data_IF_515869919862
#
_entry.id   IF_515869919862
#
_cell.length_a   1.000
_cell.length_b   1.000
_cell.length_c   1.000
_cell.angle_alpha   90.00
_cell.angle_beta   90.00
_cell.angle_gamma   90.00
#
_symmetry.space_group_name_H-M   'P 1'
#
loop_
_entity.id
_entity.type
_entity.pdbx_description
1 polymer ?
#
# COMPACT_ATOMS: atom_id res chain seq x y z
N UNK A 1 10.84 -32.42 -1.41
CA UNK A 1 11.72 -31.50 -1.07
C UNK A 1 11.14 -30.59 -0.35
N UNK A 2 10.97 -29.57 0.75
CA UNK A 2 10.82 -28.92 1.11
C UNK A 2 10.40 -27.18 0.18
N UNK A 3 9.69 -26.99 -0.19
CA UNK A 3 9.78 -25.86 -1.07
C UNK A 3 8.28 -24.71 -0.70
N UNK A 4 9.01 -23.48 -1.09
CA UNK A 4 7.46 -22.58 -1.00
C UNK A 4 6.66 -22.72 -2.01
N UNK A 5 5.25 -22.61 -1.68
CA UNK A 5 4.22 -22.88 -2.36
C UNK A 5 3.30 -21.72 -2.35
N UNK A 6 3.17 -20.40 -2.12
CA UNK A 6 2.51 -19.43 -1.41
C UNK A 6 3.48 -18.00 -1.40
N UNK A 7 2.98 -17.12 -2.42
CA UNK A 7 3.88 -16.12 -1.92
C UNK A 7 2.44 -14.89 -1.37
N UNK A 8 2.68 -14.06 -0.39
CA UNK A 8 2.28 -12.86 0.32
C UNK A 8 1.84 -12.13 -0.82
N UNK A 9 1.29 -11.75 -1.33
CA UNK A 9 0.77 -10.85 -2.51
C UNK A 9 -0.22 -10.41 -2.77
N UNK A 10 -1.08 -9.82 -2.61
CA UNK A 10 -2.35 -9.39 -3.29
C UNK A 10 -2.72 -9.16 -4.77
N UNK A 11 -3.60 -10.27 -5.25
CA UNK A 11 -3.93 -10.02 -6.47
C UNK A 11 -3.86 -9.05 -7.43
N UNK A 12 -3.22 -7.96 -6.95
CA UNK A 12 -3.24 -6.24 -7.55
C UNK A 12 -1.92 -5.25 -7.87
N UNK A 13 -1.83 -4.96 -9.17
CA UNK A 13 -0.47 -4.62 -9.45
C UNK A 13 -1.13 -3.10 -9.72
N UNK A 14 0.54 -2.23 -9.55
CA UNK A 14 0.01 -1.07 -10.16
C UNK A 14 1.10 -0.54 -10.90
N UNK A 15 1.22 0.84 -11.49
CA UNK A 15 2.59 1.31 -12.22
C UNK A 15 3.50 1.72 -10.61
N UNK A 16 4.75 1.66 -10.76
CA UNK A 16 5.47 2.11 -9.82
C UNK A 16 5.31 3.35 -10.58
N UNK A 17 6.10 4.73 -9.85
CA UNK A 17 6.13 6.41 -10.06
C UNK A 17 7.45 6.27 -10.09
N UNK A 18 8.63 5.40 -10.36
CA UNK A 18 9.72 5.80 -10.70
C UNK A 18 10.33 4.05 -10.57
N UNK A 19 11.25 4.10 -11.26
CA UNK A 19 11.95 3.20 -11.64
C UNK A 19 13.25 2.89 -10.82
N UNK A 20 13.52 4.18 -10.31
CA UNK A 20 14.44 4.05 -8.90
C UNK A 20 13.79 3.38 -7.25
N UNK A 21 14.23 1.91 -6.85
CA UNK A 21 13.79 1.58 -5.69
C UNK A 21 14.12 2.44 -4.77
N UNK A 22 15.21 2.91 -4.40
CA UNK A 22 15.01 3.96 -3.23
C UNK A 22 15.48 5.64 -3.91
N UNK A 23 15.18 6.52 -3.72
CA UNK A 23 15.99 7.53 -4.22
C UNK A 23 15.66 8.96 -2.67
N UNK A 24 16.71 9.81 -2.29
CA UNK A 24 16.89 10.87 -1.65
C UNK A 24 15.84 11.98 -2.19
N UNK A 25 14.39 12.50 -1.65
CA UNK A 25 13.82 13.45 -1.90
C UNK A 25 14.44 14.56 -0.86
N UNK A 26 15.09 15.83 -1.56
CA UNK A 26 15.43 17.05 -0.67
C UNK A 26 14.11 18.11 -0.30
N UNK A 27 13.46 17.64 0.40
CA UNK A 27 12.42 18.35 0.98
C UNK A 27 12.65 19.66 1.24
N UNK A 28 13.81 19.90 1.94
CA UNK A 28 14.13 21.77 1.87
C UNK A 28 15.35 21.56 1.86
N UNK A 29 15.63 22.70 0.69
CA UNK A 29 16.97 23.12 0.13
C UNK A 29 18.31 23.95 0.61
N UNK A 30 18.93 22.28 0.58
CA UNK A 30 20.45 22.88 1.15
C UNK A 30 20.37 22.04 2.33
N UNK A 31 19.19 21.53 2.93
CA UNK A 31 18.77 20.89 4.20
C UNK A 31 19.03 19.43 4.59
N UNK A 32 20.54 18.49 4.11
CA UNK A 32 19.85 17.14 4.27
C UNK A 32 19.18 16.35 5.07
N UNK A 33 18.93 17.22 6.27
CA UNK A 33 18.89 16.55 7.84
C UNK A 33 16.67 16.37 7.36
N UNK A 34 16.21 16.57 6.08
CA UNK A 34 15.09 16.83 5.83
C UNK A 34 14.37 16.01 4.60
N UNK A 35 16.21 15.08 4.03
CA UNK A 35 15.79 14.58 2.85
C UNK A 35 15.18 12.91 3.05
N UNK A 36 13.89 13.07 2.35
CA UNK A 36 13.40 11.70 3.01
C UNK A 36 13.54 10.39 1.32
N UNK A 37 13.22 9.19 2.32
CA UNK A 37 13.40 8.67 1.69
C UNK A 37 12.22 7.60 0.83
N UNK A 38 12.04 8.20 -0.93
CA UNK A 38 10.95 7.94 -1.49
C UNK A 38 11.44 6.66 -2.13
N UNK A 39 10.22 5.35 -2.39
CA UNK A 39 10.86 4.09 -2.81
C UNK A 39 9.42 3.86 -4.21
N UNK A 40 10.47 3.31 -5.30
CA UNK A 40 9.58 4.03 -6.69
C UNK A 40 8.62 4.74 -6.62
N UNK A 41 8.99 5.98 -5.96
CA UNK A 41 8.22 7.56 -6.47
C UNK A 41 6.95 7.24 -5.43
N UNK A 42 7.02 6.24 -4.14
CA UNK A 42 5.94 6.36 -3.48
C UNK A 42 6.54 7.06 -1.53
N UNK A 43 6.17 7.58 -1.27
CA UNK A 43 6.44 8.30 0.15
C UNK A 43 5.96 7.69 1.12
N UNK A 44 6.48 7.00 2.40
CA UNK A 44 5.69 6.24 3.73
C UNK A 44 5.07 7.25 4.16
N UNK A 45 4.29 6.77 4.66
CA UNK A 45 3.13 7.51 5.92
C UNK A 45 1.99 8.53 5.04
N UNK A 46 2.28 8.43 3.86
CA UNK A 46 1.04 8.99 2.57
C UNK A 46 -0.24 7.66 2.06
N UNK A 47 -1.48 8.32 2.55
CA UNK A 47 -2.16 7.53 1.77
C UNK A 47 -2.53 8.13 0.16
N UNK A 48 -2.80 6.68 -0.55
CA UNK A 48 -2.82 6.52 -2.00
C UNK A 48 -4.18 6.04 -2.20
N UNK A 49 -5.18 6.22 -3.40
CA UNK A 49 -6.12 5.51 -3.87
C UNK A 49 -5.63 5.08 -5.05
N UNK A 50 -5.35 3.59 -4.49
CA UNK A 50 -4.08 2.47 -5.39
C UNK A 50 -4.89 2.60 -6.74
N UNK A 51 -6.65 2.63 -7.01
CA UNK A 51 -7.32 2.69 -8.10
C UNK A 51 -7.23 3.99 -8.87
N UNK A 52 -6.73 4.62 -8.73
CA UNK A 52 -6.34 6.71 -9.45
C UNK A 52 -5.32 6.92 -9.30
N UNK A 53 -4.13 5.93 -9.93
CA UNK A 53 -2.63 6.92 -10.13
C UNK A 53 -2.45 6.35 -11.57
N UNK A 54 -1.33 6.54 -12.26
CA UNK A 54 -0.58 6.53 -13.55
C UNK A 54 0.56 7.16 -13.64
N UNK A 55 1.72 6.37 -13.63
CA UNK A 55 2.93 6.96 -14.08
C UNK A 55 3.35 7.22 -15.32
N UNK A 56 2.21 6.70 -16.23
CA UNK A 56 2.86 7.04 -17.99
C UNK A 56 1.21 7.54 -18.63
N UNK A 57 0.60 8.29 -17.99
CA UNK A 57 -0.54 8.76 -18.65
C UNK A 57 -1.49 9.60 -17.33
N UNK A 58 -2.71 10.15 -17.76
CA UNK A 58 -3.31 10.92 -16.54
C UNK A 58 -4.84 10.43 -16.46
N UNK A 59 -5.10 9.07 -17.21
CA UNK A 59 -6.03 8.37 -17.02
C UNK A 59 -5.20 7.02 -16.06
N UNK A 60 -6.40 6.54 -14.86
CA UNK A 60 -6.32 5.59 -13.74
C UNK A 60 -6.02 4.22 -14.45
N UNK A 61 -4.64 3.52 -14.15
CA UNK A 61 -3.83 2.26 -14.69
C UNK A 61 -3.51 1.43 -13.17
N UNK A 62 -4.25 0.24 -13.16
CA UNK A 62 -4.17 -0.60 -12.23
C UNK A 62 -4.25 -2.08 -12.43
N UNK A 63 -4.21 -3.23 -11.99
CA UNK A 63 -3.96 -4.54 -12.82
C UNK A 63 -4.32 -5.42 -11.88
N UNK A 64 -4.89 -6.88 -12.38
CA UNK A 64 -5.08 -7.53 -11.39
C UNK A 64 -4.26 -8.65 -12.18
N UNK A 65 -3.23 -9.48 -11.24
CA UNK A 65 -2.43 -10.51 -11.48
C UNK A 65 -3.29 -11.67 -11.88
N UNK A 66 -2.97 -12.59 -12.54
CA UNK A 66 -3.17 -13.92 -12.60
C UNK A 66 -2.24 -14.57 -11.59
N UNK A 67 -3.54 -15.37 -10.74
CA UNK A 67 -2.41 -16.03 -9.69
C UNK A 67 -2.70 -17.26 -9.94
N UNK A 68 -3.06 -17.64 -11.13
CA UNK A 68 -2.53 -19.44 -11.47
C UNK A 68 -1.33 -19.12 -12.56
N UNK A 69 -1.18 -18.17 -13.58
CA UNK A 69 0.15 -18.67 -14.19
C UNK A 69 1.31 -17.87 -13.61
N UNK A 70 2.67 -18.98 -13.45
CA UNK A 70 3.81 -18.29 -13.04
C UNK A 70 4.20 -17.34 -13.66
N UNK A 71 5.70 -16.58 -13.46
CA UNK A 71 5.98 -15.47 -14.18
C UNK A 71 6.78 -15.91 -15.02
N UNK A 72 6.57 -15.64 -16.65
CA UNK A 72 6.91 -16.01 -17.92
C UNK A 72 5.78 -16.92 -18.39
N UNK A 73 5.23 -17.51 -18.17
CA UNK A 73 3.79 -18.37 -18.46
C UNK A 73 2.83 -17.31 -18.94
N UNK A 74 2.09 -17.57 -20.24
CA UNK A 74 1.00 -17.00 -20.51
C UNK A 74 -0.53 -17.10 -19.55
N UNK A 75 -1.20 -16.44 -19.21
CA UNK A 75 -1.76 -17.10 -18.47
C UNK A 75 -3.61 -17.08 -19.35
N UNK A 76 -4.57 -17.56 -18.68
CA UNK A 76 -5.98 -17.72 -19.56
C UNK A 76 -6.77 -16.48 -19.10
N UNK A 77 -7.77 -15.91 -20.04
CA UNK A 77 -8.84 -15.54 -19.46
C UNK A 77 -9.29 -15.96 -18.49
N UNK A 78 -9.61 -17.35 -18.09
CA UNK A 78 -10.45 -17.82 -16.78
C UNK A 78 -10.01 -17.75 -15.78
N UNK A 79 -8.48 -17.56 -15.68
CA UNK A 79 -8.34 -17.20 -14.60
C UNK A 79 -8.32 -15.94 -13.71
N UNK A 80 -8.95 -15.00 -14.77
CA UNK A 80 -9.24 -13.82 -14.20
C UNK A 80 -10.44 -13.10 -13.80
N UNK A 81 -11.35 -14.54 -13.81
CA UNK A 81 -12.93 -14.65 -13.27
C UNK A 81 -12.70 -14.36 -12.00
N UNK A 82 -13.80 -13.81 -11.16
CA UNK A 82 -14.28 -13.22 -9.90
C UNK A 82 -14.41 -14.39 -8.78
N UNK A 83 -15.03 -15.51 -9.31
CA UNK A 83 -14.68 -16.42 -8.44
C UNK A 83 -13.81 -17.27 -8.36
N UNK A 84 -12.48 -17.25 -9.25
CA UNK A 84 -11.30 -17.42 -9.27
C UNK A 84 -10.00 -16.24 -8.57
N UNK A 85 -10.51 -15.52 -8.50
CA UNK A 85 -9.49 -14.39 -7.90
C UNK A 85 -9.69 -14.47 -6.31
N UNK A 86 -10.89 -14.21 -6.13
CA UNK A 86 -11.23 -13.65 -4.80
C UNK A 86 -10.65 -14.02 -3.82
N UNK A 87 -10.89 -15.75 -3.76
CA UNK A 87 -9.87 -16.47 -2.36
C UNK A 87 -8.33 -16.16 -2.41
N UNK A 88 -8.04 -15.87 -3.15
CA UNK A 88 -6.69 -14.93 -2.97
C UNK A 88 -6.39 -13.79 -2.72
N UNK A 89 -7.55 -13.15 -3.29
CA UNK A 89 -7.50 -11.80 -2.66
C UNK A 89 -8.18 -11.26 -1.40
N UNK A 90 -9.07 -12.61 -0.74
CA UNK A 90 -9.31 -12.90 0.82
C UNK A 90 -8.24 -13.21 1.62
N UNK A 91 -7.18 -13.94 0.74
CA UNK A 91 -5.85 -14.20 1.60
C UNK A 91 -5.06 -13.39 1.29
N UNK A 92 -5.33 -12.84 0.41
CA UNK A 92 -3.91 -11.82 -0.05
C UNK A 92 -2.16 -12.78 -0.10
N UNK A 93 -2.90 -13.22 -0.72
CA UNK A 93 -1.40 -14.32 -1.10
C UNK A 93 -2.25 -15.03 -2.82
N UNK A 94 -1.14 -15.66 -3.30
CA UNK A 94 -0.94 -16.52 -4.73
C UNK A 94 -0.37 -17.61 -4.52
N UNK A 95 -0.94 -18.66 -4.94
CA UNK A 95 -0.16 -19.73 -5.16
C UNK A 95 0.78 -20.09 -5.88
N UNK A 96 1.66 -19.23 -6.12
CA UNK A 96 2.97 -18.91 -6.78
C UNK A 96 4.38 -18.84 -5.79
N UNK A 97 5.53 -19.64 -6.07
CA UNK A 97 6.25 -19.44 -5.31
C UNK A 97 7.38 -18.38 -5.20
N UNK A 98 7.23 -17.68 -6.66
CA UNK A 98 7.61 -16.66 -6.58
C UNK A 98 7.08 -15.69 -7.93
N UNK A 99 7.37 -13.91 -7.69
CA UNK A 99 6.69 -13.46 -9.11
C UNK A 99 7.73 -12.73 -9.14
N UNK A 100 9.28 -13.50 -9.23
CA UNK A 100 10.45 -12.51 -9.97
C UNK A 100 10.67 -13.96 -10.86
N UNK A 101 11.75 -13.28 -11.75
CA UNK A 101 12.40 -14.07 -13.23
C UNK A 101 11.50 -14.51 -14.21
N UNK A 102 10.75 -13.84 -14.60
CA UNK A 102 10.21 -13.22 -15.83
C UNK A 102 8.91 -11.97 -15.73
N UNK A 103 7.79 -11.96 -16.51
CA UNK A 103 6.63 -11.42 -16.98
C UNK A 103 5.52 -12.00 -15.92
N UNK A 104 4.85 -11.19 -15.29
CA UNK A 104 3.63 -11.74 -14.54
C UNK A 104 2.67 -11.55 -15.88
N UNK A 105 1.76 -12.11 -16.24
CA UNK A 105 0.39 -12.06 -16.86
C UNK A 105 -0.63 -11.27 -16.12
N UNK A 106 -1.29 -9.92 -16.67
CA UNK A 106 -2.10 -9.25 -16.00
C UNK A 106 -3.59 -9.45 -16.90
N UNK A 107 -4.48 -8.93 -16.42
CA UNK A 107 -5.26 -8.30 -16.92
C UNK A 107 -5.60 -6.89 -16.46
N UNK A 108 -5.93 -5.93 -17.49
CA UNK A 108 -5.74 -4.54 -17.30
C UNK A 108 -7.59 -3.83 -16.78
N UNK A 109 -7.09 -3.27 -15.44
CA UNK A 109 -8.58 -2.89 -14.47
C UNK A 109 -8.50 -3.96 -13.61
N UNK A 110 -8.14 -3.46 -12.16
CA UNK A 110 -8.69 -4.71 -11.39
C UNK A 110 -10.56 -4.19 -11.25
N UNK A 111 -10.63 -5.32 -10.85
CA UNK A 111 -12.67 -5.88 -10.73
C UNK A 111 -13.00 -5.19 -9.27
N UNK A 112 -12.35 -3.65 -8.87
CA UNK A 112 -12.88 -3.41 -7.57
C UNK A 112 -14.56 -3.37 -6.80
N UNK A 113 -15.00 -3.54 -8.41
CA UNK A 113 -16.59 -3.33 -7.73
C UNK A 113 -17.01 -4.76 -6.92
N UNK A 114 -16.34 -5.66 -7.74
CA UNK A 114 -16.84 -7.57 -7.11
C UNK A 114 -15.78 -7.35 -6.45
N UNK A 115 -14.77 -7.05 -5.76
CA UNK A 115 -13.54 -7.58 -5.12
C UNK A 115 -13.60 -6.67 -3.74
N UNK A 116 -14.04 -5.87 -3.46
CA UNK A 116 -13.99 -5.02 -2.30
C UNK A 116 -14.48 -5.71 -1.18
N UNK A 117 -15.14 -6.14 -1.22
CA UNK A 117 -15.92 -7.09 -0.03
C UNK A 117 -14.82 -8.12 0.33
N UNK A 118 -13.76 -8.39 -0.65
CA UNK A 118 -13.07 -9.68 -0.10
C UNK A 118 -11.93 -8.94 0.27
N UNK A 119 -11.53 -7.84 -0.02
CA UNK A 119 -10.47 -7.10 0.96
C UNK A 119 -11.07 -6.33 2.49
N UNK A 120 -12.63 -6.12 2.41
CA UNK A 120 -13.11 -6.18 3.36
C UNK A 120 -12.88 -6.79 4.82
N UNK A 121 -12.78 -8.00 4.52
CA UNK A 121 -12.57 -9.07 5.44
C UNK A 121 -11.56 -9.00 6.54
N UNK A 122 -10.70 -7.89 5.82
CA UNK A 122 -9.24 -7.44 6.93
C UNK A 122 -9.75 -6.15 7.90
N UNK A 123 -11.26 -5.69 7.74
CA UNK A 123 -11.54 -4.98 8.87
C UNK A 123 -13.09 -5.57 9.53
N UNK A 124 -12.74 -7.29 9.46
CA UNK A 124 -14.16 -8.37 10.22
C UNK A 124 -15.08 -7.92 9.48
N UNK A 125 -14.75 -7.34 8.13
CA UNK A 125 -16.31 -7.49 7.55
C UNK A 125 -16.16 -8.81 6.72
N UNK A 126 -17.22 -9.28 6.92
CA UNK A 126 -17.69 -10.96 5.81
C UNK A 126 -18.88 -10.68 5.41
N UNK A 127 -19.74 -9.23 5.27
CA UNK A 127 -20.52 -9.18 4.54
C UNK A 127 -20.44 -9.99 3.21
N UNK A 128 -21.70 -10.47 3.08
CA UNK A 128 -22.05 -11.39 1.52
C UNK A 128 -21.07 -12.83 1.43
N UNK A 129 -20.53 -12.91 2.51
CA UNK A 129 -19.93 -14.60 2.43
C UNK A 129 -18.47 -14.26 1.39
N UNK A 130 -17.98 -13.18 0.72
CA UNK A 130 -17.23 -13.59 0.23
C UNK A 130 -15.73 -13.72 0.42
N UNK A 131 -15.68 -14.08 1.78
CA UNK A 131 -14.63 -14.53 2.50
C UNK A 131 -15.29 -15.09 3.73
N UNK A 132 -14.37 -15.92 3.90
CA UNK A 132 -14.90 -16.58 6.06
C UNK A 132 -13.49 -16.36 6.46
N UNK A 133 -13.83 -16.34 7.90
CA UNK A 133 -12.62 -15.56 9.37
C UNK A 133 -11.30 -16.61 9.17
N UNK A 134 -11.84 -18.09 9.18
CA UNK A 134 -11.18 -18.93 9.06
C UNK A 134 -9.97 -19.39 7.76
N UNK A 135 -10.23 -18.56 6.29
CA UNK A 135 -9.26 -18.71 5.34
C UNK A 135 -8.75 -17.26 5.04
N UNK A 136 -9.24 -16.24 5.79
CA UNK A 136 -8.75 -14.96 5.67
C UNK A 136 -9.10 -14.08 6.55
N UNK A 137 -8.66 -14.63 7.98
CA UNK A 137 -8.59 -13.52 9.18
C UNK A 137 -8.74 -12.26 9.49
N UNK A 138 -9.16 -11.96 10.39
CA UNK A 138 -9.17 -9.58 10.36
C UNK A 138 -7.61 -9.66 10.58
N UNK A 139 -8.00 -8.28 10.29
CA UNK A 139 -6.43 -7.73 11.32
C UNK A 139 -6.78 -7.89 12.49
N UNK A 140 -5.73 -8.02 13.46
CA UNK A 140 -5.45 -7.47 14.86
C UNK A 140 -5.70 -5.92 15.34
N UNK A 141 -6.19 -5.16 14.68
CA UNK A 141 -6.77 -3.56 14.52
C UNK A 141 -7.42 -3.15 13.81
N UNK A 142 -8.47 -3.49 13.75
CA UNK A 142 -9.51 -3.28 12.46
C UNK A 142 -9.96 -1.80 12.68
N UNK A 143 -9.39 -0.76 12.92
CA UNK A 143 -10.12 0.37 13.54
C UNK A 143 -9.49 1.33 12.20
N UNK A 144 -10.88 1.99 11.32
CA UNK A 144 -10.78 2.31 9.98
C UNK A 144 -10.21 3.61 11.14
N UNK A 145 -9.17 4.76 9.82
CA UNK A 145 -8.66 5.66 10.11
C UNK A 145 -9.65 6.36 8.90
N UNK A 146 -10.65 6.66 8.87
CA UNK A 146 -11.56 7.41 8.42
C UNK A 146 -11.42 8.85 8.86
N UNK A 147 -10.68 9.90 7.63
CA UNK A 147 -10.71 11.93 7.70
C UNK A 147 -11.31 11.95 8.32
N UNK A 148 -12.63 11.64 8.18
CA UNK A 148 -13.83 12.34 9.10
C UNK A 148 -13.68 12.15 10.65
N UNK A 149 -12.99 11.41 10.99
CA UNK A 149 -13.02 10.91 12.64
C UNK A 149 -11.53 11.12 13.06
N UNK A 150 -10.56 11.37 12.13
CA UNK A 150 -9.24 11.78 12.64
C UNK A 150 -9.02 12.57 12.97
N UNK A 151 -8.28 13.02 14.45
CA UNK A 151 -7.90 14.05 15.62
C UNK A 151 -6.34 14.20 15.76
N UNK A 152 -5.73 13.82 15.13
CA UNK A 152 -4.41 14.02 15.38
C UNK A 152 -3.32 14.97 14.14
N UNK A 153 -4.31 15.16 13.48
CA UNK A 153 -3.93 16.19 11.97
C UNK A 153 -4.89 17.31 12.44
N UNK A 154 -3.98 18.42 12.30
CA UNK A 154 -5.19 20.29 11.56
C UNK A 154 -4.10 20.64 10.67
N UNK A 155 -4.50 21.43 9.44
CA UNK A 155 -6.17 21.11 9.60
C UNK A 155 -6.63 19.61 9.34
N UNK A 156 -7.86 19.20 9.80
CA UNK A 156 -8.30 17.78 9.75
C UNK A 156 -8.22 17.60 7.53
N UNK A 157 -8.04 16.40 7.17
CA UNK A 157 -8.45 15.90 6.17
C UNK A 157 -9.43 16.07 5.32
N UNK A 158 -9.83 16.56 4.05
CA UNK A 158 -10.53 16.49 3.53
C UNK A 158 -11.01 15.13 2.39
N UNK A 159 -9.79 14.58 2.09
CA UNK A 159 -9.70 13.38 1.18
C UNK A 159 -9.03 12.08 2.11
N UNK A 160 -9.62 11.10 1.55
CA UNK A 160 -9.11 9.79 2.51
C UNK A 160 -7.54 9.65 1.99
N UNK A 161 -7.25 9.73 1.44
CA UNK A 161 -6.07 9.66 0.71
C UNK A 161 -5.14 11.09 0.20
N UNK A 162 -4.01 11.27 -0.42
CA UNK A 162 -3.42 12.22 -0.70
C UNK A 162 -4.35 12.72 -2.09
N UNK A 163 -5.21 13.68 -2.82
CA UNK A 163 -5.95 14.37 -3.68
C UNK A 163 -4.84 14.01 -4.94
N UNK A 164 -6.08 13.35 -5.75
CA UNK A 164 -5.48 13.04 -7.18
C UNK A 164 -4.63 14.60 -7.95
N UNK A 165 -3.40 14.54 -8.70
CA UNK A 165 -2.67 15.89 -8.82
C UNK A 165 -2.46 14.95 -10.63
N UNK A 166 -2.66 15.55 -11.47
CA UNK A 166 -1.79 15.38 -12.88
C UNK A 166 -0.84 16.41 -13.05
N UNK A 167 0.42 16.12 -12.94
CA UNK A 167 1.44 16.79 -13.29
C UNK A 167 2.95 16.04 -14.49
N UNK A 168 3.57 16.48 -15.05
CA UNK A 168 4.33 16.07 -15.76
C UNK A 168 3.97 14.66 -16.62
N UNK A 169 2.78 14.82 -17.26
CA UNK A 169 1.58 14.34 -17.90
C UNK A 169 1.38 12.41 -17.03
N UNK A 170 1.29 12.85 -15.73
CA UNK A 170 1.07 11.70 -14.90
C UNK A 170 0.38 11.96 -13.92
N UNK A 171 -0.81 10.97 -13.45
CA UNK A 171 -1.61 10.69 -12.29
C UNK A 171 -1.10 10.42 -11.25
N UNK A 172 -1.00 11.40 -10.47
CA UNK A 172 0.35 11.37 -9.10
C UNK A 172 -0.94 11.97 -8.36
N UNK A 173 -0.20 11.95 -6.57
CA UNK A 173 -1.01 12.66 -5.65
C UNK A 173 -0.21 14.03 -5.53
N UNK A 174 -1.03 14.92 -4.69
CA UNK A 174 -0.60 16.23 -4.45
C UNK A 174 0.64 15.95 -2.96
N UNK A 175 0.62 14.91 -2.91
CA UNK A 175 1.94 14.98 -1.77
C UNK A 175 3.54 14.14 -2.76
N UNK A 176 3.50 14.17 -3.96
CA UNK A 176 3.98 13.44 -4.63
C UNK A 176 5.13 14.51 -5.23
N UNK A 177 4.59 15.18 -6.15
CA UNK A 177 5.71 16.27 -7.00
C UNK A 177 6.34 16.89 -5.72
N UNK A 178 7.28 17.67 -6.89
CA UNK A 178 8.36 18.32 -5.95
C UNK A 178 8.83 19.58 -7.21
N UNK A 179 9.15 20.68 -7.17
CA UNK A 179 8.14 21.51 -6.03
C UNK A 179 6.82 21.31 -6.23
N UNK A 180 5.88 21.18 -4.61
CA UNK A 180 4.82 21.10 -4.71
C UNK A 180 3.55 22.17 -5.27
N UNK A 181 2.60 22.06 -5.58
CA UNK A 181 1.38 22.60 -6.04
C UNK A 181 1.34 23.82 -4.97
N UNK A 182 1.61 25.38 -6.02
CA UNK A 182 1.47 26.14 -5.05
C UNK A 182 -0.40 26.44 -4.79
N UNK A 183 -1.09 25.75 -5.16
CA UNK A 183 -2.51 25.62 -4.26
C UNK A 183 -2.84 24.48 -3.66
N UNK A 184 -1.83 23.81 -3.38
CA UNK A 184 -1.60 22.69 -2.47
C UNK A 184 -1.84 22.55 -0.90
N UNK A 185 -2.86 22.43 -0.25
CA UNK A 185 -3.31 22.85 1.15
C UNK A 185 -3.27 21.85 1.94
N UNK A 186 -2.95 21.91 3.36
CA UNK A 186 -2.73 21.26 4.59
C UNK A 186 -3.42 19.77 4.24
N UNK A 187 -4.78 20.12 4.24
CA UNK A 187 -6.12 19.60 4.28
C UNK A 187 -6.29 18.37 2.93
N UNK A 188 -5.80 18.63 1.70
CA UNK A 188 -5.40 17.92 0.93
C UNK A 188 -4.55 16.91 1.15
N UNK A 189 -3.43 16.62 1.69
CA UNK A 189 -2.79 15.20 1.84
C UNK A 189 -3.03 14.46 2.54
N UNK A 190 -4.12 14.42 2.73
CA UNK A 190 -5.16 12.76 3.65
C UNK A 190 -4.53 12.51 4.57
N UNK A 191 -4.85 11.60 5.31
CA UNK A 191 -4.76 10.85 6.74
C UNK A 191 -2.90 10.68 6.03
N UNK A 192 -2.32 11.57 7.35
CA UNK A 192 -0.49 11.14 7.58
C UNK A 192 -0.54 10.38 8.48
N UNK A 193 0.53 9.20 8.35
CA UNK A 193 1.12 8.41 9.37
C UNK A 193 0.24 7.79 10.08
N UNK A 194 -0.69 6.58 9.85
CA UNK A 194 -1.54 6.28 10.34
C UNK A 194 -0.72 4.93 10.86
N UNK A 195 -0.28 4.22 9.36
CA UNK A 195 0.66 2.84 10.35
C UNK A 195 2.21 3.17 9.77
N UNK A 196 2.62 4.38 8.80
CA UNK A 196 4.03 4.27 8.71
C UNK A 196 4.57 6.36 9.17
N UNK A 197 5.82 5.81 9.66
CA UNK A 197 6.52 7.46 9.72
C UNK A 197 7.03 7.28 8.03
N UNK A 198 7.36 9.00 7.56
CA UNK A 198 8.15 8.97 6.56
C UNK A 198 9.40 8.58 7.29
N UNK A 199 10.59 8.40 6.57
CA UNK A 199 12.04 7.56 6.86
C UNK A 199 12.77 8.45 6.46
N UNK A 200 13.63 9.15 7.23
CA UNK A 200 15.09 10.35 6.77
C UNK A 200 16.19 9.58 5.98
N UNK A 201 16.41 9.90 4.38
CA UNK A 201 17.05 9.19 3.60
C UNK A 201 18.11 8.14 4.48
N UNK A 202 19.30 9.13 5.28
CA UNK A 202 20.22 9.05 5.91
C UNK A 202 20.21 7.78 6.91
N UNK A 203 18.75 6.93 7.31
CA UNK A 203 18.53 6.49 8.15
C UNK A 203 18.62 4.79 6.55
N UNK A 204 18.56 5.50 5.92
CA UNK A 204 18.04 4.06 4.89
C UNK A 204 19.41 3.28 4.40
N UNK A 205 19.69 1.74 4.58
CA UNK A 205 20.86 1.00 4.33
C UNK A 205 19.97 0.78 3.01
N UNK A 206 21.23 0.55 1.70
CA UNK A 206 20.60 -0.16 0.92
C UNK A 206 21.24 -1.43 0.78
N UNK A 207 20.55 -2.03 1.72
CA UNK A 207 20.41 -3.71 2.03
C UNK A 207 18.84 -4.52 1.56
N UNK A 208 19.06 -5.28 0.90
CA UNK A 208 17.79 -6.18 0.58
C UNK A 208 16.77 -6.16 1.50
N UNK A 209 16.72 -6.38 3.15
CA UNK A 209 16.03 -6.60 3.89
C UNK A 209 15.88 -5.20 4.88
N UNK A 210 14.38 -4.63 4.85
CA UNK A 210 14.30 -3.61 5.96
C UNK A 210 14.95 -3.91 7.67
N UNK A 211 15.52 -3.66 8.23
CA UNK A 211 15.98 -4.27 9.90
C UNK A 211 14.49 -4.41 10.34
N UNK A 212 14.83 -5.84 11.23
CA UNK A 212 13.27 -5.87 12.24
C UNK A 212 12.49 -5.49 12.73
N UNK A 213 13.08 -4.17 13.56
CA UNK A 213 12.52 -3.12 13.75
C UNK A 213 11.94 -2.00 12.70
N UNK A 214 12.32 -1.90 11.68
CA UNK A 214 12.07 -0.92 10.72
C UNK A 214 12.79 0.52 11.16
N UNK A 215 12.89 1.37 10.04
CA UNK A 215 13.90 2.71 9.73
C UNK A 215 12.92 3.06 10.56
N UNK A 216 14.43 4.12 11.57
CA UNK A 216 13.76 5.14 12.71
C UNK A 216 13.04 6.39 11.80
N UNK A 217 11.95 7.05 11.83
CA UNK A 217 10.91 7.77 11.38
C UNK A 217 11.21 9.04 12.10
N UNK A 218 11.25 9.90 10.91
CA UNK A 218 10.55 11.68 11.15
C UNK A 218 9.79 11.75 12.85
N UNK A 219 9.84 12.55 13.28
CA UNK A 219 8.97 12.98 14.56
C UNK A 219 8.35 13.51 13.45
N UNK A 220 6.53 13.97 13.90
CA UNK A 220 5.65 14.69 13.62
C UNK A 220 5.68 16.23 13.32
N UNK A 221 6.58 16.63 14.32
CA UNK A 221 7.15 17.92 14.12
C UNK A 221 7.96 18.61 12.88
N UNK A 222 8.93 17.37 12.25
CA UNK A 222 9.05 17.16 10.89
C UNK A 222 8.04 17.59 9.72
N UNK A 223 6.33 17.76 9.76
CA UNK A 223 5.41 18.14 9.13
C UNK A 223 5.68 19.08 8.17
N UNK A 224 6.03 20.04 8.77
CA UNK A 224 5.98 21.39 8.78
C UNK A 224 7.51 21.73 7.70
N UNK A 225 8.00 20.21 7.49
CA UNK A 225 9.17 20.88 6.70
C UNK A 225 9.16 19.45 5.09
N UNK A 226 8.35 18.30 5.49
CA UNK A 226 7.94 17.10 4.51
C UNK A 226 6.99 17.65 3.92
N UNK A 227 6.22 17.93 4.27
CA UNK A 227 4.66 18.26 3.11
C UNK A 227 4.29 20.33 3.45
N UNK A 228 5.26 20.56 2.02
CA UNK A 228 5.78 21.80 1.70
C UNK A 228 4.46 22.05 0.41
N UNK A 229 3.86 23.30 0.27
CA UNK A 229 3.93 24.36 0.62
C UNK A 229 3.17 24.86 1.89
N UNK A 230 2.07 24.03 1.80
CA UNK A 230 1.12 24.18 2.79
C UNK A 230 1.38 23.27 3.96
N UNK A 231 1.62 23.13 5.16
CA UNK A 231 1.99 22.29 5.82
C UNK A 231 0.64 21.64 7.07
N UNK A 232 0.93 20.02 7.13
CA UNK A 232 -0.34 20.31 8.16
C UNK A 232 0.77 20.19 9.61
N UNK A 233 -0.21 20.47 10.30
CA UNK A 233 0.50 20.41 12.22
C UNK A 233 -0.54 19.03 12.71
N UNK A 234 0.41 18.76 13.98
CA UNK A 234 -0.01 16.93 14.72
C UNK A 234 -0.57 17.90 15.80
N UNK A 235 -1.38 17.53 16.10
CA UNK A 235 -2.66 17.74 17.31
C UNK A 235 -2.80 16.46 17.97
N UNK A 236 -1.90 15.76 19.31
CA UNK A 236 -2.41 15.33 19.76
C UNK A 236 -1.90 13.42 19.15
N UNK A 237 -1.02 13.26 18.58
CA UNK A 237 -0.49 12.09 17.52
C UNK A 237 -0.38 10.95 19.08
N UNK A 238 -1.65 9.75 18.21
CA UNK A 238 -2.07 8.52 19.36
C UNK A 238 -0.41 7.48 19.20
N UNK A 239 0.62 7.85 19.87
CA UNK A 239 1.87 7.21 19.59
C UNK A 239 2.48 6.99 21.15
N UNK A 240 3.13 5.74 21.59
CA UNK A 240 3.46 5.81 23.26
C UNK A 240 5.09 6.25 22.74
N UNK A 241 5.60 6.31 21.17
CA UNK A 241 6.80 6.25 21.10
C UNK A 241 6.93 7.82 19.31
N UNK A 242 7.12 8.99 19.57
CA UNK A 242 7.06 10.00 18.96
C UNK A 242 7.82 9.38 17.11
N UNK A 243 8.50 8.97 17.26
CA UNK A 243 9.17 8.52 15.81
C UNK A 243 9.51 6.92 15.77
N UNK A 244 8.70 5.56 16.31
CA UNK A 244 8.47 4.79 16.23
C UNK A 244 7.35 3.56 16.65
N UNK A 245 6.36 4.67 16.92
CA UNK A 245 4.79 4.38 17.03
C UNK A 245 3.82 5.00 16.33
N UNK A 246 2.85 4.09 15.73
CA UNK A 246 1.77 5.17 14.92
C UNK A 246 0.64 4.60 15.76
N UNK A 247 -0.81 5.90 14.92
CA UNK A 247 -1.98 4.85 15.54
C UNK A 247 -2.04 3.05 15.63
N UNK A 248 -1.81 2.85 14.31
CA UNK A 248 -2.42 1.39 14.35
C UNK A 248 -1.37 0.62 14.89
N UNK A 249 -0.31 1.43 16.08
CA UNK A 249 0.13 -0.05 16.70
C UNK A 249 -0.21 0.26 18.25
N UNK A 250 -1.45 1.40 18.32
CA UNK A 250 -1.83 1.37 19.74
C UNK A 250 -3.14 -0.30 19.85
N UNK A 251 -2.98 -0.40 20.97
CA UNK A 251 -3.83 -1.95 21.41
C UNK A 251 -4.76 -1.09 22.25
N UNK A 252 -5.26 -0.15 22.52
CA UNK A 252 -6.51 0.69 23.44
C UNK A 252 -6.97 2.13 22.66
N UNK A 253 -7.67 2.42 22.90
CA UNK A 253 -8.20 4.09 22.83
C UNK A 253 -8.65 4.61 21.57
N UNK A 254 -9.04 5.64 20.92
CA UNK A 254 -9.84 5.81 19.70
C UNK A 254 -8.94 5.45 18.41
N UNK A 255 -8.04 4.57 18.66
CA UNK A 255 -6.93 4.39 17.23
C UNK A 255 -7.11 2.80 17.57
N UNK A 256 -8.07 2.20 17.99
CA UNK A 256 -8.14 0.61 17.85
C UNK A 256 -9.52 0.50 18.36
N UNK A 257 -9.35 -0.99 16.99
CA UNK A 257 -10.62 -1.64 18.04
C UNK A 257 -10.34 -3.01 17.31
N UNK A 258 -10.46 -3.55 18.72
CA UNK A 258 -10.30 -5.64 18.25
C UNK A 258 -10.98 -6.19 17.26
N UNK A 259 -11.30 -7.33 16.63
CA UNK A 259 -12.34 -8.16 15.65
C UNK A 259 -13.35 -8.27 16.51
N UNK A 260 -14.30 -8.69 15.96
CA UNK A 260 -15.62 -9.53 16.69
C UNK A 260 -14.84 -10.36 17.44
N UNK A 261 -15.40 -11.08 18.38
CA UNK A 261 -15.04 -11.92 19.76
C UNK A 261 -14.79 -13.85 19.10
N UNK A 262 -15.37 -13.71 18.26
CA UNK A 262 -15.14 -15.38 17.79
C UNK A 262 -14.20 -15.24 16.52
N UNK A 263 -13.56 -13.84 16.22
CA UNK A 263 -12.31 -13.39 14.95
C UNK A 263 -10.79 -13.38 15.76
N UNK A 264 -11.00 -12.72 17.09
CA UNK A 264 -10.44 -12.55 18.06
C UNK A 264 -8.79 -13.44 17.93
N UNK A 265 -7.41 -13.38 18.30
CA UNK A 265 -7.44 -11.82 18.59
C UNK A 265 -6.88 -11.01 16.77
N UNK A 266 -7.71 -12.05 15.62
CA UNK A 266 -6.97 -11.56 14.37
C UNK A 266 -5.60 -11.41 14.03
N UNK A 267 -5.19 -11.34 13.28
CA UNK A 267 -3.43 -10.81 12.38
C UNK A 267 -3.16 -9.99 12.31
N UNK A 268 -2.12 -9.63 12.81
CA UNK A 268 -1.56 -8.61 12.78
C UNK A 268 -0.61 -8.24 11.70
N UNK A 269 -0.72 -6.82 11.07
CA UNK A 269 -1.06 -6.33 9.51
C UNK A 269 -1.59 -7.05 8.32
N UNK A 270 -2.59 -7.80 8.45
CA UNK A 270 -3.34 -8.22 7.67
C UNK A 270 -3.76 -6.96 6.82
N UNK A 271 -3.75 -5.90 7.38
CA UNK A 271 -4.58 -4.57 6.89
C UNK A 271 -3.42 -4.26 5.91
N UNK A 272 -2.22 -4.80 5.33
CA UNK A 272 -0.97 -4.09 4.66
C UNK A 272 -1.37 -5.29 3.43
N UNK A 273 -1.29 -4.44 2.61
CA UNK A 273 -1.17 -5.17 1.00
C UNK A 273 -0.14 -5.07 0.45
N UNK A 274 0.39 -6.46 -0.01
CA UNK A 274 1.54 -6.63 -0.50
C UNK A 274 0.92 -5.88 -2.18
N UNK A 275 1.46 -5.81 -2.77
CA UNK A 275 1.33 -4.94 -4.14
C UNK A 275 2.40 -5.17 -5.39
N UNK A 276 2.16 -5.50 -6.21
CA UNK A 276 3.09 -5.60 -7.33
C UNK A 276 3.43 -4.27 -8.18
N UNK A 277 4.92 -4.08 -7.73
CA UNK A 277 5.00 -2.59 -8.66
C UNK A 277 5.63 -2.81 -10.09
N UNK A 278 4.81 -2.41 -10.99
CA UNK A 278 5.33 -2.62 -12.31
C UNK A 278 6.02 -1.86 -13.19
N UNK A 279 6.98 -2.28 -14.06
CA UNK A 279 7.83 -1.03 -14.84
C UNK A 279 6.59 -0.50 -16.14
N UNK A 280 6.31 0.17 -16.44
CA UNK A 280 5.62 1.47 -17.12
C UNK A 280 5.84 1.91 -18.17
N UNK A 281 5.43 2.64 -19.20
CA UNK A 281 4.29 1.71 -19.72
C UNK A 281 3.84 0.40 -19.67
N UNK A 282 2.88 -0.51 -19.12
CA UNK A 282 2.32 -1.67 -19.64
C UNK A 282 1.91 -1.88 -21.35
N UNK A 283 2.27 -2.86 -22.14
CA UNK A 283 1.82 -3.05 -23.14
C UNK A 283 0.44 -3.19 -23.17
N UNK A 284 -0.25 -2.55 -24.64
CA UNK A 284 -1.56 -2.43 -24.56
C UNK A 284 -2.25 -3.89 -24.92
N UNK A 285 -3.34 -3.99 -24.51
CA UNK A 285 -4.49 -5.31 -24.21
C UNK A 285 -5.33 -5.25 -22.90
N UNK A 286 -5.77 -5.90 -23.27
CA UNK A 286 -6.78 -6.51 -22.05
C UNK A 286 -6.21 -7.47 -21.00
N UNK A 287 -5.55 -8.15 -21.44
CA UNK A 287 -4.47 -9.15 -21.33
C UNK A 287 -3.20 -8.90 -21.62
N UNK A 288 -2.53 -9.02 -20.51
CA UNK A 288 -0.60 -8.59 -21.28
C UNK A 288 -0.15 -9.26 -20.22
N UNK A 289 1.27 -8.52 -20.21
CA UNK A 289 2.41 -8.64 -19.25
C UNK A 289 3.40 -7.63 -19.08
N UNK A 290 3.88 -7.90 -17.62
CA UNK A 290 4.68 -6.94 -17.32
C UNK A 290 5.83 -7.50 -16.11
N UNK A 291 7.12 -6.80 -16.20
CA UNK A 291 7.95 -6.98 -15.28
C UNK A 291 7.91 -6.05 -14.17
N UNK A 292 7.69 -6.96 -13.06
CA UNK A 292 7.90 -6.34 -11.47
C UNK A 292 8.49 -5.42 -11.12
N UNK A 293 8.99 -4.43 -10.59
CA UNK A 293 10.35 -3.38 -10.28
C UNK A 293 10.60 -4.03 -8.34
N UNK A 294 9.53 -3.95 -7.85
CA UNK A 294 9.22 -4.42 -7.18
C UNK A 294 8.01 -4.73 -6.08
N UNK A 295 7.79 -5.11 -4.78
CA UNK A 295 6.91 -4.29 -4.01
C UNK A 295 6.68 -4.00 -3.05
N UNK A 296 5.16 -2.97 -2.93
CA UNK A 296 5.05 -2.12 -2.22
C UNK A 296 4.04 -2.93 -1.27
N UNK A 297 4.30 -2.29 0.37
CA UNK A 297 3.40 -2.26 1.29
C UNK A 297 2.20 -1.08 1.15
N UNK A 298 1.04 -1.71 1.73
CA UNK A 298 0.37 -0.65 1.28
C UNK A 298 -0.95 -1.07 2.58
N UNK A 299 -0.76 -0.07 3.74
CA UNK A 299 -1.78 -0.05 4.57
C UNK A 299 -2.81 0.34 4.22
N UNK A 300 -4.20 -0.79 4.10
CA UNK A 300 -5.64 -0.15 3.99
C UNK A 300 -6.03 0.79 5.13
N UNK A 301 -6.26 2.00 4.95
CA UNK A 301 -6.65 3.10 5.89
C UNK A 301 -8.16 3.01 6.67
N UNK A 302 -9.19 2.87 5.58
CA UNK A 302 -10.30 2.69 5.45
C UNK A 302 -10.73 1.47 4.69
N UNK A 303 -11.87 0.63 5.42
CA UNK A 303 -12.65 -0.41 4.22
C UNK A 303 -12.58 0.31 2.83
N UNK A 304 -11.97 -0.62 1.93
CA UNK A 304 -12.46 -0.34 0.42
C UNK A 304 -13.75 -0.24 0.00
N UNK A 305 -14.14 0.80 -1.06
CA UNK A 305 -15.75 0.81 -1.73
C UNK A 305 -15.70 0.41 -3.16
N UNK A 306 -16.52 0.00 -3.93
CA UNK A 306 -16.49 -0.09 -5.32
C UNK A 306 -15.60 0.32 -6.00
N UNK A 307 -15.39 1.96 -5.83
CA UNK A 307 -14.50 2.76 -6.75
C UNK A 307 -13.09 3.13 -5.76
N UNK A 308 -12.74 2.61 -4.85
CA UNK A 308 -11.80 3.07 -4.26
C UNK A 308 -11.17 2.19 -2.95
N UNK A 309 -10.18 1.96 -3.41
CA UNK A 309 -8.74 1.55 -2.42
C UNK A 309 -7.95 2.70 -1.81
N UNK A 310 -8.04 3.43 -0.46
CA UNK A 310 -7.01 4.33 -0.15
C UNK A 310 -6.30 3.55 0.72
N UNK A 311 -5.14 3.35 0.42
CA UNK A 311 -4.14 2.34 1.32
C UNK A 311 -2.62 3.55 1.05
N UNK A 312 -1.94 3.61 2.83
CA UNK A 312 -0.64 4.20 3.04
C UNK A 312 0.28 3.48 2.99
N UNK A 313 0.77 3.82 2.50
CA UNK A 313 2.71 3.50 1.23
C UNK A 313 3.52 3.02 3.07
N UNK A 314 3.91 1.83 3.18
CA UNK A 314 4.68 1.79 3.83
C UNK A 314 6.03 1.42 4.14
N UNK A 315 6.34 1.42 2.59
CA UNK A 315 7.76 0.95 1.62
C UNK A 315 7.55 -0.26 1.13
N UNK A 316 8.79 -0.35 0.79
CA UNK A 316 8.92 -1.50 -0.45
C UNK A 316 10.03 -2.78 0.18
N UNK A 317 9.23 -3.68 -0.72
CA UNK A 317 10.17 -5.06 -0.55
C UNK A 317 10.91 -5.51 -1.48
N UNK A 318 11.87 -6.35 -1.53
CA UNK A 318 12.60 -7.00 -2.70
C UNK A 318 11.62 -8.43 -2.64
N UNK A 319 11.40 -9.13 -3.77
CA UNK A 319 10.65 -10.11 -4.42
C UNK A 319 11.50 -11.32 -3.60
N UNK A 320 12.50 -11.18 -3.12
CA UNK A 320 13.28 -12.28 -2.46
C UNK A 320 12.74 -12.47 -0.88
N UNK A 321 12.04 -11.37 -0.30
CA UNK A 321 11.87 -11.47 0.87
C UNK A 321 10.10 -11.79 1.10
N UNK A 322 9.58 -11.69 -0.06
CA UNK A 322 7.91 -12.15 -0.04
C UNK A 322 7.85 -13.44 0.26
N UNK A 323 7.46 -14.17 1.55
CA UNK A 323 7.62 -15.39 1.96
C UNK A 323 5.74 -16.09 2.33
N UNK A 324 5.60 -17.50 1.63
CA UNK A 324 4.08 -17.60 2.31
C UNK A 324 4.62 -19.04 2.59
N UNK A 325 3.53 -19.74 2.54
CA UNK A 325 3.44 -21.22 3.42
C UNK A 325 4.62 -21.92 2.85
N UNK A 326 5.35 -22.37 3.33
CA UNK A 326 6.32 -23.62 2.82
C UNK A 326 5.71 -25.55 2.97
N UNK A 327 5.30 -26.30 1.74
CA UNK A 327 5.04 -27.64 2.11
C UNK A 327 6.32 -28.59 1.95
N UNK A 328 6.01 -29.83 2.23
CA UNK A 328 6.90 -30.66 1.75
C UNK A 328 6.54 -31.22 0.38
N UNK A 329 6.88 -31.22 -1.00
CA UNK A 329 6.85 -31.47 -2.28
C UNK A 329 7.19 -33.03 -2.29
N UNK A 330 6.42 -34.05 -2.76
CA UNK A 330 7.04 -35.34 -3.16
C UNK A 330 8.34 -35.42 -3.55
#
# INVERSE_FOLDING_TARGET
VAGRVSTALTPLAICAQSTTPAASRANVPGNASYNELVEYGFRRGVAYDLMNLNASGVTPEHFLIDPLAPPGVTGLASHFATDVVGPFVCAGQVPLPTIGGGTLTLQRGFPLAALYHHLNSRFDDYADHACTAEGAPPDSNIMPYDKATLSWMAPAAITQSAASWTSGGKLWTRADPLPGDASNKAALYGPLWSYAHAIPYSAYSAQPVEPAGGYSGFATTSWSKLYTPDPPSSSGYPASSPATSTPYLQLTGATFLAPGVDHQPGVTNRRVLNVALLACPVAAGAITSASVLGVGRFFMTVPATSTSLNAEFAGALPLSTLSGAVELQP
#
